data_IF_850239316205
#
_entry.id   IF_850239316205
#
_cell.length_a   1.000
_cell.length_b   1.000
_cell.length_c   1.000
_cell.angle_alpha   90.00
_cell.angle_beta   90.00
_cell.angle_gamma   90.00
#
_symmetry.space_group_name_H-M   'P 1'
#
loop_
_entity.id
_entity.type
_entity.pdbx_description
1 polymer ?
#
# COMPACT_ATOMS: atom_id res chain seq x y z
N UNK A 1 9.26 5.35 18.00
CA UNK A 1 7.78 5.28 18.62
C UNK A 1 7.29 5.41 17.02
N UNK A 2 5.80 5.16 16.54
CA UNK A 2 5.44 5.42 15.61
C UNK A 2 4.84 7.10 15.23
N UNK A 3 5.29 7.60 14.24
CA UNK A 3 4.87 8.84 13.84
C UNK A 3 3.15 9.42 13.95
N UNK A 4 3.07 10.80 14.64
CA UNK A 4 1.40 10.42 15.17
C UNK A 4 0.66 10.54 13.97
N UNK A 5 1.34 11.42 13.07
CA UNK A 5 0.45 11.21 11.76
C UNK A 5 0.26 10.34 10.81
N UNK A 6 0.63 9.68 11.42
CA UNK A 6 -0.11 7.91 11.05
C UNK A 6 -0.90 7.44 11.75
N UNK A 7 -1.18 8.17 12.82
CA UNK A 7 -1.80 7.44 13.62
C UNK A 7 -3.49 8.31 13.72
N UNK A 8 -4.23 7.27 13.36
CA UNK A 8 -5.82 8.03 13.67
C UNK A 8 -5.91 8.83 14.86
N UNK A 9 -6.86 10.14 14.83
CA UNK A 9 -7.65 10.79 16.03
C UNK A 9 -8.28 9.73 16.89
N UNK A 10 -8.88 8.77 16.77
CA UNK A 10 -9.79 8.41 18.05
C UNK A 10 -8.67 7.18 18.28
N UNK A 11 -7.39 7.31 17.81
CA UNK A 11 -6.10 6.07 18.43
C UNK A 11 -5.29 7.23 19.39
N UNK A 12 -5.59 8.19 19.49
CA UNK A 12 -4.69 9.22 20.08
C UNK A 12 -3.68 9.84 19.05
N UNK A 13 -4.01 10.04 17.98
CA UNK A 13 -2.84 10.56 17.28
C UNK A 13 -3.76 11.40 16.01
N UNK A 14 -2.75 11.89 15.25
CA UNK A 14 -3.24 13.33 14.26
C UNK A 14 -4.09 13.04 13.21
N UNK A 15 -3.98 11.56 12.64
CA UNK A 15 -4.78 11.45 11.46
C UNK A 15 -6.00 11.42 11.33
N UNK A 16 -6.17 12.53 10.53
CA UNK A 16 -8.03 12.41 10.17
C UNK A 16 -8.80 11.35 9.70
N UNK A 17 -9.64 10.78 9.63
CA UNK A 17 -10.25 9.99 9.04
C UNK A 17 -10.16 9.67 7.32
N UNK A 18 -10.44 11.12 6.77
CA UNK A 18 -10.59 11.11 5.33
C UNK A 18 -9.06 11.09 4.62
N UNK A 19 -7.67 11.20 5.56
CA UNK A 19 -6.52 10.97 5.39
C UNK A 19 -6.60 9.74 5.59
N UNK A 20 -6.28 8.97 6.54
CA UNK A 20 -6.27 7.70 6.33
C UNK A 20 -7.22 7.05 5.07
N UNK A 21 -8.59 7.34 4.55
CA UNK A 21 -8.99 6.80 3.34
C UNK A 21 -8.05 7.39 2.21
N UNK A 22 -7.60 8.82 2.10
CA UNK A 22 -6.85 9.11 0.70
C UNK A 22 -5.09 8.22 1.52
N UNK A 23 -4.78 7.72 2.20
CA UNK A 23 -3.46 6.77 2.17
C UNK A 23 -3.43 5.36 1.64
N UNK A 24 -5.00 5.11 1.65
CA UNK A 24 -5.05 3.68 1.41
C UNK A 24 -5.51 3.66 0.16
N UNK A 25 -6.30 4.80 -0.22
CA UNK A 25 -6.51 4.78 -2.04
C UNK A 25 -5.06 4.93 -3.01
N UNK A 26 -4.42 5.08 -2.04
CA UNK A 26 -2.83 5.85 -2.67
C UNK A 26 -1.59 4.68 -2.95
N UNK A 27 -2.06 3.50 -1.85
CA UNK A 27 -1.17 2.56 -1.46
C UNK A 27 -2.33 1.64 -1.94
N UNK A 28 -3.65 1.53 -2.73
CA UNK A 28 -3.97 0.46 -4.18
C UNK A 28 -3.08 0.96 -5.54
N UNK A 29 -3.62 2.56 -5.28
CA UNK A 29 -2.71 2.74 -6.80
C UNK A 29 -1.19 2.63 -7.10
N UNK A 30 -0.56 2.46 -5.99
CA UNK A 30 0.74 2.25 -6.61
C UNK A 30 1.21 0.39 -6.64
N UNK A 31 -0.20 -0.18 -6.28
CA UNK A 31 0.45 -1.42 -6.18
C UNK A 31 -0.10 -1.68 -7.47
N UNK A 32 -1.56 -1.14 -8.16
CA UNK A 32 -2.15 -1.48 -9.26
C UNK A 32 -1.36 -0.65 -10.32
N UNK A 33 -0.55 -0.08 -9.87
CA UNK A 33 0.64 0.69 -11.06
C UNK A 33 0.95 -0.38 -11.90
N UNK A 34 2.01 -0.74 -10.65
CA UNK A 34 3.32 -1.84 -10.78
C UNK A 34 2.11 -3.09 -11.24
N UNK A 35 1.44 -3.76 -10.66
CA UNK A 35 0.42 -4.79 -11.11
C UNK A 35 0.08 -4.91 -12.36
N UNK A 36 0.11 -3.70 -12.98
CA UNK A 36 -0.46 -3.60 -14.26
C UNK A 36 0.71 -3.14 -15.15
N UNK A 37 1.98 -3.37 -14.78
CA UNK A 37 3.09 -2.97 -15.61
C UNK A 37 3.85 -4.62 -16.31
N UNK A 38 2.98 -5.51 -15.46
CA UNK A 38 3.56 -7.04 -15.75
C UNK A 38 2.39 -7.93 -16.50
N UNK A 39 2.54 -8.45 -17.57
CA UNK A 39 1.85 -9.88 -18.08
C UNK A 39 2.13 -11.15 -17.58
N UNK A 40 1.48 -11.30 -16.09
CA UNK A 40 1.69 -12.11 -15.61
C UNK A 40 -0.03 -12.82 -14.77
N UNK A 41 -0.28 -13.99 -14.55
CA UNK A 41 -1.56 -14.26 -13.91
C UNK A 41 -1.24 -13.53 -12.62
N UNK A 42 -1.93 -12.63 -12.30
CA UNK A 42 -2.26 -12.41 -10.98
C UNK A 42 -2.93 -13.17 -9.87
N UNK A 43 -2.50 -13.18 -8.97
CA UNK A 43 -3.38 -15.00 -7.69
C UNK A 43 -5.00 -13.75 -7.25
N UNK A 44 -5.75 -14.36 -7.21
CA UNK A 44 -6.78 -14.01 -6.94
C UNK A 44 -6.87 -13.43 -5.37
N UNK A 45 -6.27 -14.09 -4.77
CA UNK A 45 -6.60 -13.31 -3.17
C UNK A 45 -5.54 -11.66 -3.04
N UNK A 46 -4.65 -11.49 -4.16
CA UNK A 46 -3.51 -10.23 -4.28
C UNK A 46 -5.04 -9.25 -4.87
N UNK A 47 -6.28 -9.44 -6.36
CA UNK A 47 -6.98 -9.04 -6.13
C UNK A 47 -7.69 -8.97 -5.42
N UNK A 48 -8.01 -9.50 -4.32
CA UNK A 48 -9.10 -9.41 -3.38
C UNK A 48 -8.60 -8.36 -2.49
N UNK A 49 -7.58 -8.75 -2.33
CA UNK A 49 -6.69 -7.57 -1.22
C UNK A 49 -7.52 -6.40 -1.34
N UNK A 50 -6.73 -5.51 -2.79
CA UNK A 50 -7.36 -4.36 -3.41
C UNK A 50 -8.27 -3.61 -3.35
N UNK A 51 -9.18 -5.05 -3.64
CA UNK A 51 -10.69 -4.81 -3.58
C UNK A 51 -11.19 -4.95 -2.19
N UNK A 52 -10.76 -5.25 -1.48
CA UNK A 52 -11.78 -5.33 0.18
C UNK A 52 -10.88 -4.02 0.51
N UNK A 53 -9.74 -3.69 0.32
CA UNK A 53 -9.24 -2.00 1.02
C UNK A 53 -10.12 -0.87 0.51
N UNK A 54 -10.26 -1.27 -1.09
CA UNK A 54 -11.57 -0.22 -1.54
C UNK A 54 -12.86 0.09 -0.78
N UNK A 55 -13.49 -1.26 -0.64
CA UNK A 55 -14.76 -1.28 0.31
C UNK A 55 -14.25 -1.57 1.61
N UNK A 56 -13.38 -1.21 2.04
CA UNK A 56 -12.82 -0.57 3.50
C UNK A 56 -13.11 1.17 3.55
N UNK A 57 -12.56 1.21 2.70
CA UNK A 57 -12.88 2.93 2.52
C UNK A 57 -14.04 3.74 2.11
N UNK A 58 -14.83 3.02 1.35
CA UNK A 58 -16.10 3.30 1.49
C UNK A 58 -17.11 2.50 2.67
N UNK A 59 -16.77 1.85 3.53
CA UNK A 59 -17.25 1.14 4.97
C UNK A 59 -18.25 0.30 4.70
N UNK A 60 -17.61 -0.54 3.59
CA UNK A 60 -18.28 -2.04 3.17
C UNK A 60 -18.05 -3.44 4.16
N UNK A 61 -17.18 -2.74 4.56
CA UNK A 61 -16.38 -4.16 4.98
C UNK A 61 -15.60 -3.59 6.57
N UNK A 62 -15.24 -4.43 7.49
CA UNK A 62 -14.76 -3.87 8.80
C UNK A 62 -12.92 -4.25 8.53
N UNK A 63 -12.12 -3.29 9.86
CA UNK A 63 -10.70 -3.80 9.97
C UNK A 63 -10.68 -5.26 10.02
N UNK A 64 -11.45 -6.08 10.70
CA UNK A 64 -10.87 -7.56 10.70
C UNK A 64 -11.13 -8.01 9.68
N UNK A 65 -11.54 -7.44 8.39
CA UNK A 65 -11.97 -8.45 6.85
C UNK A 65 -10.67 -7.59 6.01
N UNK A 66 -9.93 -6.46 6.19
CA UNK A 66 -9.16 -6.03 5.87
C UNK A 66 -7.73 -6.92 6.14
N UNK A 67 -7.78 -7.17 7.81
CA UNK A 67 -6.70 -7.53 8.07
C UNK A 67 -6.62 -9.09 7.90
N UNK A 68 -7.63 -9.89 7.39
CA UNK A 68 -7.37 -11.28 6.53
C UNK A 68 -7.48 -11.39 5.46
N UNK A 69 -8.00 -9.87 4.60
CA UNK A 69 -7.17 -10.40 3.49
C UNK A 69 -5.78 -9.61 3.16
N UNK A 70 -5.36 -9.35 3.87
CA UNK A 70 -4.11 -8.86 3.94
C UNK A 70 -3.20 -10.24 4.21
N UNK A 71 -3.36 -10.77 5.52
CA UNK A 71 -2.67 -12.34 5.49
C UNK A 71 -3.06 -13.22 4.09
N UNK A 72 -3.77 -13.08 3.52
CA UNK A 72 -4.24 -13.63 2.38
C UNK A 72 -3.11 -13.37 1.14
N UNK A 73 -3.39 -12.43 0.84
CA UNK A 73 -2.15 -11.22 -0.51
C UNK A 73 -0.31 -11.96 0.58
N UNK A 74 -0.38 -12.09 1.43
CA UNK A 74 1.31 -12.22 2.02
C UNK A 74 1.42 -13.46 1.83
N UNK A 75 0.30 -14.34 2.16
CA UNK A 75 0.42 -15.74 1.55
C UNK A 75 0.57 -16.40 0.05
N UNK A 76 -0.09 -15.76 -0.63
CA UNK A 76 0.51 -15.63 -2.11
C UNK A 76 1.56 -15.35 -2.13
N UNK A 77 2.08 -14.35 -1.85
CA UNK A 77 3.71 -13.79 -2.02
C UNK A 77 4.79 -15.55 -1.67
N UNK A 78 4.07 -16.52 -0.78
CA UNK A 78 4.97 -17.51 -0.46
C UNK A 78 4.99 -18.61 -1.32
N UNK A 79 3.78 -18.72 -2.18
CA UNK A 79 3.44 -19.94 -3.61
C UNK A 79 4.12 -19.80 -4.38
N UNK A 80 4.61 -18.68 -4.85
CA UNK A 80 5.13 -18.05 -5.84
C UNK A 80 6.70 -17.64 -6.44
N UNK A 81 7.08 -18.82 -7.49
CA UNK A 81 9.13 -18.43 -7.08
C UNK A 81 9.99 -17.22 -7.93
N UNK A 82 8.42 -16.19 -8.91
CA UNK A 82 9.05 -15.02 -9.48
C UNK A 82 9.01 -14.18 -8.28
N UNK A 83 10.10 -13.46 -7.76
CA UNK A 83 9.89 -12.37 -6.92
C UNK A 83 9.84 -11.08 -7.29
N UNK A 84 9.41 -10.52 -8.39
CA UNK A 84 8.12 -9.38 -8.73
C UNK A 84 6.60 -9.59 -7.89
N UNK A 85 6.18 -10.79 -8.61
CA UNK A 85 4.94 -10.85 -7.88
C UNK A 85 5.31 -11.31 -6.65
N UNK A 86 5.96 -11.90 -5.78
CA UNK A 86 6.16 -11.92 -4.41
C UNK A 86 6.24 -10.23 -3.44
N UNK A 87 6.66 -9.48 -4.31
CA UNK A 87 6.76 -8.08 -3.91
C UNK A 87 5.63 -7.07 -4.26
N UNK A 88 4.27 -7.75 -5.43
CA UNK A 88 3.46 -7.08 -5.92
C UNK A 88 2.51 -7.56 -4.84
N UNK A 89 2.53 -9.08 -4.25
CA UNK A 89 1.88 -9.52 -3.19
C UNK A 89 1.50 -8.87 -2.12
N UNK A 90 3.17 -8.60 -1.40
CA UNK A 90 3.42 -7.57 -0.19
C UNK A 90 3.05 -6.36 -0.32
N UNK A 91 3.28 -6.13 -1.58
CA UNK A 91 2.76 -4.52 -1.79
C UNK A 91 1.16 -4.42 -1.55
N UNK A 92 0.47 -5.16 -2.42
CA UNK A 92 -1.47 -5.66 -1.92
C UNK A 92 -1.44 -5.77 -0.36
N UNK A 93 -1.20 -6.49 0.23
CA UNK A 93 -0.88 -7.25 1.49
C UNK A 93 -0.75 -6.14 2.68
N UNK A 94 0.16 -5.22 2.40
CA UNK A 94 0.06 -3.77 2.96
C UNK A 94 -0.81 -2.80 2.41
N UNK A 95 -1.02 -2.82 1.50
CA UNK A 95 -2.23 -1.70 1.43
C UNK A 95 -3.67 -1.85 1.78
N UNK A 96 -4.17 -3.25 1.73
CA UNK A 96 -5.45 -3.32 2.75
C UNK A 96 -5.02 -3.47 4.22
N UNK A 97 -3.77 -3.61 4.52
CA UNK A 97 -3.15 -3.39 5.65
C UNK A 97 -3.28 -1.97 6.04
N UNK A 98 -3.78 -0.70 5.36
CA UNK A 98 -3.51 0.25 6.00
C UNK A 98 -4.84 0.84 6.44
N UNK A 99 -5.66 0.04 6.45
CA UNK A 99 -7.02 0.05 6.72
C UNK A 99 -7.17 -0.44 8.98
N UNK A 100 -6.01 -1.27 8.69
CA UNK A 100 -5.89 -1.53 10.15
C UNK A 100 -4.69 -0.61 10.67
N UNK A 101 -3.63 0.08 9.70
CA UNK A 101 -3.00 1.40 10.77
C UNK A 101 -2.20 1.70 9.12
N UNK A 102 -2.22 3.09 9.50
CA UNK A 102 -1.83 4.02 8.06
C UNK A 102 -0.54 4.13 7.70
N UNK A 103 0.38 3.68 8.62
CA UNK A 103 1.89 3.55 7.92
C UNK A 103 2.24 2.40 7.17
N UNK A 104 1.41 1.51 7.59
CA UNK A 104 1.40 0.31 6.13
C UNK A 104 0.98 0.45 4.75
N UNK A 105 0.80 2.08 4.30
CA UNK A 105 0.80 3.11 3.01
C UNK A 105 2.33 2.99 2.37
N UNK A 106 3.33 3.49 3.14
CA UNK A 106 4.40 3.53 3.57
C UNK A 106 5.47 2.24 2.98
N UNK A 107 4.29 0.87 3.31
CA UNK A 107 5.35 0.02 2.95
C UNK A 107 4.79 -0.78 1.99
N UNK A 108 3.54 -0.27 1.50
CA UNK A 108 2.97 -0.66 0.44
C UNK A 108 3.48 -0.25 -0.79
N UNK A 109 3.52 1.37 -0.77
CA UNK A 109 4.28 1.89 -1.86
C UNK A 109 5.87 1.34 -1.68
N UNK A 110 6.56 1.30 -0.75
CA UNK A 110 8.00 0.90 -1.27
C UNK A 110 8.00 -0.59 -1.94
N UNK A 111 7.26 -1.27 -1.54
CA UNK A 111 6.95 -2.83 -2.18
C UNK A 111 6.60 -2.99 -3.35
N UNK A 112 6.06 -1.73 -3.64
CA UNK A 112 5.66 -1.39 -5.50
C UNK A 112 7.21 -0.97 -6.20
N UNK A 113 7.39 -0.27 -5.20
CA UNK A 113 9.12 0.05 -6.07
C UNK A 113 10.12 -0.96 -5.73
N UNK A 114 10.20 -2.26 -5.05
CA UNK A 114 10.80 -3.01 -4.84
C UNK A 114 10.36 -3.81 -5.98
N UNK A 115 9.34 -4.60 -6.71
CA UNK A 115 8.39 -4.97 -7.56
C UNK A 115 9.19 -4.29 -9.07
N UNK A 116 9.45 -2.92 -9.40
CA UNK A 116 10.24 -2.44 -10.21
C UNK A 116 11.64 -2.48 -10.40
N UNK A 117 12.02 -2.26 -9.37
CA UNK A 117 13.82 -2.67 -8.76
C UNK A 117 14.08 -4.11 -9.59
N UNK A 118 13.06 -5.22 -9.10
CA UNK A 118 13.08 -6.25 -9.38
C UNK A 118 12.77 -7.02 -10.96
N UNK A 119 12.40 -6.33 -11.62
CA UNK A 119 11.92 -6.26 -12.72
C UNK A 119 12.91 -5.42 -13.74
N UNK A 120 14.03 -4.87 -13.57
CA UNK A 120 14.86 -3.94 -13.93
C UNK A 120 14.47 -2.50 -14.25
N UNK A 121 13.48 -2.07 -13.93
CA UNK A 121 12.99 -1.05 -14.56
C UNK A 121 13.17 0.09 -13.71
N UNK A 122 13.05 1.34 -14.38
CA UNK A 122 13.63 2.66 -13.43
C UNK A 122 13.08 3.17 -11.86
N UNK A 123 13.61 2.66 -11.10
CA UNK A 123 12.92 3.41 -9.47
C UNK A 123 12.81 4.71 -9.26
N UNK A 124 13.27 5.65 -10.23
CA UNK A 124 13.07 6.79 -10.24
C UNK A 124 11.50 7.38 -10.84
N UNK A 125 11.40 6.65 -11.93
CA UNK A 125 9.93 7.45 -12.74
C UNK A 125 8.95 6.44 -11.64
N UNK A 126 8.71 5.30 -11.52
CA UNK A 126 8.06 4.98 -10.59
C UNK A 126 7.90 5.79 -8.99
N UNK A 127 8.81 6.34 -8.42
CA UNK A 127 8.83 7.05 -7.18
C UNK A 127 8.36 8.40 -8.04
N UNK A 128 8.48 9.15 -8.99
CA UNK A 128 7.97 10.13 -9.35
C UNK A 128 6.54 10.19 -9.79
N UNK A 129 5.88 8.68 -10.21
CA UNK A 129 4.91 8.82 -10.50
C UNK A 129 4.04 8.76 -9.07
N UNK A 130 4.65 8.13 -8.18
CA UNK A 130 3.89 7.93 -6.54
C UNK A 130 3.64 9.48 -6.00
N UNK A 131 4.52 9.95 -6.47
CA UNK A 131 4.67 11.27 -5.45
C UNK A 131 3.94 12.19 -6.20
N UNK A 132 3.33 11.75 -7.27
CA UNK A 132 2.34 12.61 -8.56
C UNK A 132 0.91 12.02 -7.89
N UNK A 133 0.68 11.18 -7.79
CA UNK A 133 -0.33 10.37 -7.27
C UNK A 133 -0.85 10.77 -5.82
N UNK A 134 0.10 11.16 -5.43
CA UNK A 134 -0.38 12.04 -3.52
C UNK A 134 -1.19 13.25 -3.58
N UNK A 135 -2.78 12.91 -3.29
CA UNK A 135 -3.60 13.96 -2.70
C UNK A 135 -2.87 15.08 -1.62
N UNK A 136 -3.52 16.36 -2.12
CA UNK A 136 -2.27 17.18 -1.69
C UNK A 136 -2.32 17.42 0.17
N UNK A 137 -3.87 16.69 0.58
CA UNK A 137 -3.26 16.83 2.41
C UNK A 137 -3.02 16.05 3.12
N UNK A 138 -2.17 14.78 2.08
CA UNK A 138 -1.36 13.74 2.45
C UNK A 138 0.10 13.71 1.70
N UNK A 139 0.30 14.69 1.08
CA UNK A 139 1.21 14.97 0.71
C UNK A 139 2.91 15.29 1.52
N UNK A 140 2.37 16.15 2.11
CA UNK A 140 3.88 16.31 3.30
C UNK A 140 3.85 15.91 4.01
N UNK A 141 2.98 15.15 4.80
CA UNK A 141 3.05 13.64 5.46
C UNK A 141 3.76 13.01 5.30
N UNK A 142 3.50 12.07 3.64
CA UNK A 142 3.98 10.83 3.53
C UNK A 142 5.67 11.36 2.62
N UNK A 143 5.99 12.79 2.06
CA UNK A 143 7.48 13.32 1.66
C UNK A 143 8.00 13.55 2.59
N UNK A 144 7.49 13.75 3.84
CA UNK A 144 8.20 13.86 5.07
C UNK A 144 8.91 12.44 5.57
N UNK A 145 7.79 11.79 5.72
CA UNK A 145 8.20 10.40 6.26
C UNK A 145 9.01 9.66 5.44
N UNK A 146 9.02 9.64 3.97
CA UNK A 146 10.21 8.85 3.66
C UNK A 146 11.24 9.12 3.12
N UNK A 147 11.55 10.46 3.66
CA UNK A 147 12.75 11.01 3.92
C UNK A 147 13.43 10.45 5.30
N UNK A 148 12.97 10.45 6.03
CA UNK A 148 13.05 9.66 7.50
C UNK A 148 13.85 8.40 7.41
N UNK A 149 13.23 7.70 6.24
CA UNK A 149 13.39 6.36 6.03
C UNK A 149 14.79 5.78 5.22
N UNK A 150 15.11 6.62 4.36
CA UNK A 150 15.60 6.96 3.35
C UNK A 150 16.97 7.36 4.12
N UNK A 151 17.19 8.11 5.55
CA UNK A 151 18.62 8.42 6.24
C UNK A 151 18.85 7.06 7.16
#
# INVERSE_FOLDING_TARGET
MRDKGFIAEHRGGLLLRQQHYQLLKWACDCTEHVMNSFDEIIDMRIINALKTARDWADGKVTVGDARKASLGAIAAARDKPNAVIVAIARSAGHAVATAHMADHSLRAAAYAIKAIELSGESIEDERNWQNLQLPLEIRDLVLTARKKINQ
#
